data_IF_150836235642
#
_entry.id   IF_150836235642
#
_cell.length_a   1.000
_cell.length_b   1.000
_cell.length_c   1.000
_cell.angle_alpha   90.00
_cell.angle_beta   90.00
_cell.angle_gamma   90.00
#
_symmetry.space_group_name_H-M   'P 1'
#
loop_
_entity.id
_entity.type
_entity.pdbx_description
1 polymer ?
#
# COMPACT_ATOMS: atom_id res chain seq x y z
N UNK A 1 7.97 -8.03 2.62
CA UNK A 1 7.79 -7.74 4.38
C UNK A 1 6.63 -9.17 4.51
N UNK A 2 5.27 -9.61 4.32
CA UNK A 2 4.47 -10.83 4.44
C UNK A 2 5.21 -12.20 4.46
N UNK A 3 5.95 -12.10 3.54
CA UNK A 3 6.63 -13.55 3.25
C UNK A 3 7.85 -13.51 4.63
N UNK A 4 8.34 -12.67 4.41
CA UNK A 4 9.39 -12.43 5.11
C UNK A 4 9.49 -12.83 6.80
N UNK A 5 7.87 -12.41 6.99
CA UNK A 5 7.35 -12.24 8.33
C UNK A 5 6.22 -14.09 8.66
N UNK A 6 6.64 -15.01 7.45
CA UNK A 6 5.57 -15.86 7.31
C UNK A 6 4.35 -16.13 7.03
N UNK A 7 3.92 -14.41 6.90
CA UNK A 7 1.77 -14.60 6.47
C UNK A 7 1.96 -14.96 5.04
N UNK A 8 0.85 -15.72 4.70
CA UNK A 8 0.64 -15.80 3.37
C UNK A 8 -0.71 -15.41 2.95
N UNK A 9 -1.32 -14.84 1.96
CA UNK A 9 -1.92 -13.98 1.24
C UNK A 9 -1.85 -14.54 -0.29
N UNK A 10 -3.27 -15.22 -0.67
CA UNK A 10 -2.99 -15.51 -1.90
C UNK A 10 -4.48 -14.59 -2.79
N UNK A 11 -4.47 -13.36 -2.26
CA UNK A 11 -5.46 -12.35 -2.82
C UNK A 11 -5.00 -10.98 -1.90
N UNK A 12 -5.32 -10.00 -2.91
CA UNK A 12 -4.95 -7.76 -2.76
C UNK A 12 -5.61 -7.85 -1.60
N UNK A 13 -6.89 -8.57 -1.17
CA UNK A 13 -8.01 -8.10 0.01
C UNK A 13 -7.28 -9.19 1.02
N UNK A 14 -6.75 -10.48 1.14
CA UNK A 14 -5.76 -10.54 2.50
C UNK A 14 -4.43 -9.87 2.24
N UNK A 15 -3.94 -9.33 1.39
CA UNK A 15 -2.47 -8.64 1.10
C UNK A 15 -2.91 -7.06 2.18
N UNK A 16 -4.33 -6.66 1.90
CA UNK A 16 -4.32 -5.52 2.93
C UNK A 16 -4.94 -5.72 4.21
N UNK A 17 -5.66 -7.00 4.27
CA UNK A 17 -5.81 -7.42 5.48
C UNK A 17 -4.54 -7.51 6.71
N UNK A 18 -3.55 -8.56 6.28
CA UNK A 18 -2.44 -9.07 7.10
C UNK A 18 -1.42 -7.85 7.21
N UNK A 19 -1.76 -6.74 6.55
CA UNK A 19 -1.09 -5.58 6.53
C UNK A 19 -1.15 -4.73 7.84
N UNK A 20 -2.70 -4.56 7.75
CA UNK A 20 -3.16 -3.63 9.09
C UNK A 20 -3.16 -4.75 10.11
N UNK A 21 -3.84 -5.76 10.23
CA UNK A 21 -3.48 -6.74 11.35
C UNK A 21 -2.26 -6.65 11.87
N UNK A 22 -1.06 -7.16 10.86
CA UNK A 22 -0.12 -7.28 11.78
C UNK A 22 1.63 -6.27 11.90
N UNK A 23 0.91 -4.77 11.21
CA UNK A 23 2.34 -4.07 11.16
C UNK A 23 0.72 -2.41 11.46
N UNK A 24 -0.02 -2.40 11.04
CA UNK A 24 -0.90 -1.32 11.60
C UNK A 24 -0.87 -1.11 13.05
N UNK A 25 -2.00 -1.66 13.16
CA UNK A 25 -2.68 -2.21 14.56
C UNK A 25 -1.48 -2.50 16.02
N UNK A 26 -0.39 -3.26 15.50
CA UNK A 26 0.90 -3.34 16.32
C UNK A 26 1.70 -1.82 16.28
N UNK A 27 1.51 -0.99 15.45
CA UNK A 27 2.15 0.42 15.49
C UNK A 27 3.47 0.27 14.93
N UNK A 28 3.78 -1.03 14.12
CA UNK A 28 5.04 -0.71 13.47
C UNK A 28 4.84 0.19 12.04
N UNK A 29 3.65 -0.22 11.55
CA UNK A 29 3.02 1.44 10.47
C UNK A 29 2.36 2.05 10.41
N UNK A 30 2.66 3.63 10.17
CA UNK A 30 1.13 4.32 11.12
C UNK A 30 0.02 4.29 9.66
N UNK A 31 -0.97 4.34 10.58
CA UNK A 31 -2.52 3.76 10.26
C UNK A 31 -2.53 4.38 8.56
N UNK A 32 -1.48 6.14 8.08
CA UNK A 32 -2.11 6.57 6.82
C UNK A 32 -0.88 5.64 5.81
N UNK A 33 -0.66 5.01 6.08
CA UNK A 33 0.18 3.96 5.59
C UNK A 33 -0.84 2.72 4.63
N UNK A 34 -1.87 2.40 6.04
CA UNK A 34 -2.63 1.44 5.01
C UNK A 34 -3.58 2.21 5.09
N UNK A 35 -4.28 3.44 4.82
CA UNK A 35 -5.07 3.88 3.89
C UNK A 35 -4.76 4.07 2.48
N UNK A 36 -3.50 4.52 2.74
CA UNK A 36 -2.54 4.81 1.34
C UNK A 36 -2.55 3.98 0.63
N UNK A 37 -1.94 2.29 0.95
CA UNK A 37 -2.08 1.69 0.10
C UNK A 37 -3.05 1.21 -0.29
N UNK A 38 -4.16 1.27 0.29
CA UNK A 38 -5.72 0.95 -0.15
C UNK A 38 -6.00 2.04 -0.85
N UNK A 39 -5.83 2.99 -0.99
CA UNK A 39 -6.54 4.29 -2.21
C UNK A 39 -5.39 3.89 -3.34
N UNK A 40 -4.22 3.45 -3.70
CA UNK A 40 -3.51 2.73 -4.64
C UNK A 40 -4.40 1.81 -5.37
N UNK A 41 -4.44 0.68 -4.37
CA UNK A 41 -4.97 -0.49 -4.74
C UNK A 41 -5.97 0.27 -5.64
N UNK A 42 -7.19 0.56 -5.26
CA UNK A 42 -8.05 0.99 -5.83
C UNK A 42 -8.22 1.81 -6.43
N UNK A 43 -7.15 3.08 -7.23
CA UNK A 43 -6.90 4.05 -8.34
C UNK A 43 -5.99 3.02 -9.36
N UNK A 44 -5.42 1.83 -9.00
CA UNK A 44 -5.32 0.88 -9.79
C UNK A 44 -6.75 0.09 -10.63
N UNK A 45 -7.59 -0.18 -9.85
CA UNK A 45 -8.07 -0.86 -10.33
C UNK A 45 -9.08 0.07 -11.17
N UNK A 46 -9.77 1.39 -10.91
CA UNK A 46 -10.26 1.99 -11.63
C UNK A 46 -9.18 2.54 -12.85
N UNK A 47 -8.12 2.87 -12.69
CA UNK A 47 -7.68 3.19 -14.20
C UNK A 47 -7.07 1.87 -14.69
N UNK A 48 -7.50 0.65 -15.02
CA UNK A 48 -7.47 -0.87 -15.31
C UNK A 48 -8.66 -1.31 -16.01
N UNK A 49 -9.75 -0.69 -15.41
CA UNK A 49 -10.92 -1.35 -15.67
C UNK A 49 -12.31 -0.21 -15.97
N UNK A 50 -11.96 1.43 -15.80
CA UNK A 50 -12.97 2.16 -15.51
C UNK A 50 -12.66 2.63 -17.16
N UNK A 51 -13.60 3.45 -18.10
CA UNK A 51 -13.36 4.09 -19.10
C UNK A 51 -12.94 5.71 -19.26
N UNK A 52 -12.96 6.18 -17.85
CA UNK A 52 -13.33 7.68 -17.76
C UNK A 52 -12.24 8.07 -16.68
N UNK A 53 -11.02 7.23 -16.06
CA UNK A 53 -10.47 7.85 -15.21
C UNK A 53 -9.24 8.46 -15.56
N UNK A 54 -8.76 8.95 -15.38
CA UNK A 54 -7.19 9.98 -15.56
C UNK A 54 -6.81 10.16 -14.59
N UNK A 55 -5.59 10.18 -14.43
CA UNK A 55 -4.69 10.59 -13.51
C UNK A 55 -3.22 11.36 -13.89
N UNK A 56 -3.82 13.15 -13.85
CA UNK A 56 -3.31 14.28 -13.79
C UNK A 56 -2.09 14.22 -13.94
N UNK A 57 -1.20 15.17 -13.93
CA UNK A 57 0.05 14.70 -14.20
C UNK A 57 0.03 15.57 -12.22
N UNK A 58 -0.52 16.41 -11.76
CA UNK A 58 -0.61 17.17 -10.46
C UNK A 58 -0.85 15.76 -9.44
N UNK A 59 -1.71 14.73 -9.84
CA UNK A 59 -2.58 13.71 -9.16
C UNK A 59 -0.98 13.10 -8.75
N UNK A 60 -0.35 12.70 -9.61
CA UNK A 60 0.67 11.63 -9.58
C UNK A 60 1.86 12.37 -8.93
N UNK A 61 2.09 13.58 -9.06
CA UNK A 61 3.01 14.53 -8.25
C UNK A 61 2.77 14.65 -6.94
N UNK A 62 1.78 14.48 -6.36
CA UNK A 62 1.60 14.20 -5.24
C UNK A 62 2.10 12.88 -4.77
N UNK A 63 1.17 11.38 -5.42
CA UNK A 63 1.16 10.30 -5.18
C UNK A 63 2.60 9.54 -5.10
N UNK A 64 3.67 9.94 -6.26
CA UNK A 64 4.73 9.74 -6.21
C UNK A 64 5.56 9.59 -4.84
N UNK A 65 5.88 10.74 -4.80
CA UNK A 65 6.82 11.24 -3.39
C UNK A 65 5.96 10.27 -2.34
N UNK A 66 4.53 9.78 -2.06
CA UNK A 66 4.16 9.25 -1.01
C UNK A 66 4.64 7.90 -0.89
N UNK A 67 4.60 7.61 -2.33
CA UNK A 67 4.18 6.46 -2.81
C UNK A 67 6.14 5.51 -2.32
N UNK A 68 7.16 6.68 -2.56
CA UNK A 68 8.10 6.17 -2.31
C UNK A 68 8.64 6.04 -0.14
N UNK A 69 7.98 7.34 0.04
CA UNK A 69 7.80 7.14 1.31
C UNK A 69 7.54 5.74 2.09
N UNK A 70 6.66 5.36 1.44
CA UNK A 70 5.62 3.99 1.91
C UNK A 70 6.70 2.73 1.43
N UNK A 71 7.14 2.98 0.57
CA UNK A 71 8.28 1.76 0.63
C UNK A 71 9.73 1.96 1.23
N UNK A 72 10.56 3.19 1.54
CA UNK A 72 11.53 3.20 2.49
C UNK A 72 10.91 2.65 3.89
N UNK A 73 9.42 3.46 4.35
CA UNK A 73 8.74 2.42 5.58
C UNK A 73 8.52 0.75 5.56
N UNK A 74 8.41 0.16 4.74
CA UNK A 74 8.82 -0.97 4.60
C UNK A 74 9.99 -1.44 4.56
N UNK A 75 11.23 -1.06 3.53
CA UNK A 75 12.67 -1.54 3.83
C UNK A 75 13.26 -1.44 5.26
N UNK A 76 12.90 -0.27 5.98
CA UNK A 76 13.09 -0.24 7.64
C UNK A 76 12.90 -1.23 8.28
N UNK A 77 11.63 -2.08 8.08
CA UNK A 77 11.08 -2.65 8.50
C UNK A 77 11.36 -4.00 7.97
N UNK A 78 11.88 -4.29 6.77
CA UNK A 78 12.65 -5.44 6.00
C UNK A 78 14.19 -5.58 6.74
N UNK A 79 15.21 -4.59 6.67
CA UNK A 79 16.47 -4.40 7.34
C UNK A 79 16.39 -4.90 8.97
N UNK A 80 15.35 -4.88 9.95
CA UNK A 80 15.12 -5.50 11.02
C UNK A 80 14.52 -7.18 11.08
#
# INVERSE_FOLDING_TARGET
MLIKNKFEAHTHAGVKQLLGLHFVTTGKLAPDYARFYAQLFNNRIAGDYDDFVVFDKETVNVIIPQAQQFIRAIEELLIR
#
